data_IF_984164877263
#
_entry.id   IF_984164877263
#
_cell.length_a   1.000
_cell.length_b   1.000
_cell.length_c   1.000
_cell.angle_alpha   90.00
_cell.angle_beta   90.00
_cell.angle_gamma   90.00
#
_symmetry.space_group_name_H-M   'P 1'
#
loop_
_entity.id
_entity.type
_entity.pdbx_description
1 polymer ?
#
# COMPACT_ATOMS: atom_id res chain seq x y z
N UNK A 1 23.74 -51.39 -67.63
CA UNK A 1 23.56 -50.60 -66.82
C UNK A 1 23.56 -50.18 -65.93
N UNK A 2 24.20 -49.54 -64.95
CA UNK A 2 24.30 -49.20 -64.00
C UNK A 2 23.30 -48.44 -63.25
N UNK A 3 22.52 -48.61 -62.80
CA UNK A 3 21.53 -47.59 -61.86
C UNK A 3 21.92 -46.86 -60.82
N UNK A 4 22.75 -45.46 -61.01
CA UNK A 4 22.72 -44.97 -59.31
C UNK A 4 21.60 -44.39 -58.72
N UNK A 5 21.56 -44.70 -57.59
CA UNK A 5 20.43 -44.35 -57.06
C UNK A 5 20.92 -43.20 -56.03
N UNK A 6 20.24 -41.84 -56.15
CA UNK A 6 21.24 -40.44 -55.17
C UNK A 6 19.76 -40.85 -53.97
N UNK A 7 20.14 -40.82 -53.03
CA UNK A 7 20.14 -40.61 -51.74
C UNK A 7 19.90 -39.25 -50.78
N UNK A 8 18.51 -38.49 -51.25
CA UNK A 8 18.82 -37.11 -50.04
C UNK A 8 18.57 -37.26 -49.16
N UNK A 9 19.23 -37.10 -48.04
CA UNK A 9 19.47 -36.74 -47.09
C UNK A 9 18.75 -35.62 -46.74
N UNK A 10 17.27 -35.19 -46.35
CA UNK A 10 16.81 -33.91 -45.73
C UNK A 10 17.36 -34.13 -44.13
N UNK A 11 18.27 -32.81 -44.27
CA UNK A 11 18.43 -32.08 -43.11
C UNK A 11 17.55 -31.49 -42.37
N UNK A 12 17.02 -32.11 -41.37
CA UNK A 12 15.29 -31.21 -40.67
C UNK A 12 16.53 -30.53 -39.62
N UNK A 13 16.66 -29.31 -40.14
CA UNK A 13 17.30 -28.43 -38.88
C UNK A 13 15.80 -27.56 -38.08
N UNK A 14 15.31 -28.38 -36.76
CA UNK A 14 14.18 -27.73 -36.44
C UNK A 14 15.24 -26.11 -35.77
N UNK A 15 14.63 -25.57 -35.88
CA UNK A 15 15.17 -23.81 -35.26
C UNK A 15 13.66 -23.98 -34.25
N UNK A 16 14.25 -24.39 -32.80
CA UNK A 16 13.64 -24.10 -31.73
C UNK A 16 13.41 -22.50 -31.47
N UNK A 17 13.20 -21.72 -32.16
CA UNK A 17 12.45 -20.21 -31.95
C UNK A 17 12.27 -20.22 -30.37
N UNK A 18 12.84 -20.02 -29.69
CA UNK A 18 12.81 -19.65 -28.31
C UNK A 18 11.95 -18.84 -27.92
N UNK A 19 10.47 -18.69 -27.72
CA UNK A 19 9.05 -17.50 -27.66
C UNK A 19 9.48 -17.09 -26.63
N UNK A 20 10.20 -15.80 -26.77
CA UNK A 20 10.13 -14.88 -25.18
C UNK A 20 9.36 -15.11 -24.55
N UNK A 21 8.93 -15.23 -23.45
CA UNK A 21 7.95 -15.20 -22.64
C UNK A 21 7.11 -13.48 -23.13
N UNK A 22 5.95 -13.89 -22.82
CA UNK A 22 4.87 -12.28 -23.49
C UNK A 22 5.37 -11.58 -21.49
N UNK A 23 5.87 -10.42 -22.59
CA UNK A 23 6.25 -10.03 -21.01
C UNK A 23 4.63 -9.36 -20.70
N UNK A 24 4.87 -9.29 -19.14
CA UNK A 24 3.80 -9.36 -18.41
C UNK A 24 3.62 -8.04 -18.33
N UNK A 25 2.58 -7.38 -18.33
CA UNK A 25 2.25 -5.80 -18.26
C UNK A 25 1.43 -5.90 -17.60
N UNK A 26 1.18 -4.46 -17.20
CA UNK A 26 -0.31 -3.78 -16.21
C UNK A 26 -1.39 -4.62 -17.17
N UNK A 27 -2.66 -5.04 -15.56
CA UNK A 27 -3.75 -4.93 -16.52
C UNK A 27 -4.39 -4.66 -17.17
N UNK A 28 -5.87 -4.74 -17.89
CA UNK A 28 -6.38 -4.41 -18.67
C UNK A 28 -7.22 -3.99 -17.79
N UNK A 29 -8.14 -2.80 -17.91
CA UNK A 29 -9.22 -2.48 -17.38
C UNK A 29 -10.49 -3.43 -16.98
N UNK A 30 -10.69 -4.64 -17.74
CA UNK A 30 -11.62 -5.74 -17.90
C UNK A 30 -10.61 -6.12 -16.75
N UNK A 31 -9.71 -6.88 -16.63
CA UNK A 31 -8.84 -7.67 -15.68
C UNK A 31 -9.24 -7.24 -14.37
N UNK A 32 -8.91 -6.01 -14.45
CA UNK A 32 -9.03 -5.23 -12.94
C UNK A 32 -10.32 -4.86 -12.43
N UNK A 33 -11.74 -4.45 -13.22
CA UNK A 33 -13.26 -4.58 -12.52
C UNK A 33 -12.88 -6.48 -12.46
N UNK A 34 -13.15 -7.23 -13.43
CA UNK A 34 -13.14 -8.42 -12.90
C UNK A 34 -13.02 -9.11 -11.49
N UNK A 35 -11.59 -8.65 -11.25
CA UNK A 35 -11.21 -8.99 -10.01
C UNK A 35 -11.43 -8.09 -8.65
N UNK A 36 -12.50 -7.15 -9.36
CA UNK A 36 -12.59 -5.76 -7.79
C UNK A 36 -14.34 -6.62 -7.80
N UNK A 37 -14.70 -7.40 -8.89
CA UNK A 37 -16.51 -7.83 -8.44
C UNK A 37 -16.43 -8.78 -7.82
N UNK A 38 -15.14 -9.55 -7.71
CA UNK A 38 -14.98 -10.25 -6.26
C UNK A 38 -14.41 -9.93 -5.07
N UNK A 39 -14.20 -8.45 -5.25
CA UNK A 39 -13.78 -8.06 -3.63
C UNK A 39 -14.65 -7.94 -2.79
N UNK A 40 -14.76 -7.69 -1.71
CA UNK A 40 -15.60 -7.12 -0.79
C UNK A 40 -15.18 -5.55 -0.69
N UNK A 41 -15.92 -4.47 -0.68
CA UNK A 41 -15.44 -3.27 -0.21
C UNK A 41 -14.24 -3.10 0.49
N UNK A 42 -13.36 -2.62 0.26
CA UNK A 42 -12.26 -2.64 1.19
C UNK A 42 -12.36 -1.94 2.15
N UNK A 43 -12.17 -1.58 3.23
CA UNK A 43 -12.35 -0.83 4.06
C UNK A 43 -11.59 -0.76 5.27
N UNK A 44 -10.90 -0.49 6.12
CA UNK A 44 -9.43 -0.10 6.92
C UNK A 44 -8.96 0.56 7.51
N UNK A 45 -7.39 0.81 7.59
CA UNK A 45 -6.76 1.61 7.72
C UNK A 45 -5.26 1.45 7.69
N UNK A 46 -4.33 2.08 7.16
CA UNK A 46 -3.21 2.02 7.44
C UNK A 46 -2.49 1.51 8.75
N UNK A 47 -1.74 0.59 8.96
CA UNK A 47 -1.89 0.00 10.19
C UNK A 47 -0.09 0.08 10.98
N UNK A 48 -0.30 0.86 12.00
CA UNK A 48 1.34 0.79 12.62
C UNK A 48 0.70 0.23 14.28
N UNK A 49 1.47 -0.17 14.66
CA UNK A 49 1.07 -1.40 15.60
C UNK A 49 1.98 -0.43 16.76
N UNK A 50 0.89 -0.38 18.12
CA UNK A 50 1.21 0.59 19.59
C UNK A 50 2.71 0.27 19.92
N UNK A 51 3.54 -0.60 19.67
CA UNK A 51 4.94 -0.90 20.22
C UNK A 51 5.97 -0.40 19.22
N UNK A 52 5.49 -0.10 17.95
CA UNK A 52 6.43 -0.39 17.29
C UNK A 52 6.70 1.85 16.76
N UNK A 53 7.71 2.63 16.68
CA UNK A 53 8.28 3.81 16.07
C UNK A 53 8.04 3.63 14.69
N UNK A 54 8.58 2.70 14.12
CA UNK A 54 9.08 2.18 12.62
C UNK A 54 8.25 1.39 11.81
N UNK A 55 9.30 1.03 10.80
CA UNK A 55 8.91 -0.56 10.62
C UNK A 55 10.18 -1.23 10.81
N UNK A 56 11.64 -1.02 11.52
CA UNK A 56 12.20 -1.58 11.98
C UNK A 56 11.94 -2.19 12.94
N UNK A 57 11.15 -1.62 13.91
CA UNK A 57 10.52 -2.03 15.35
C UNK A 57 9.70 -2.98 15.36
N UNK A 58 8.71 -2.49 13.89
CA UNK A 58 7.67 -3.35 13.39
C UNK A 58 7.78 -4.92 13.47
N UNK A 59 9.29 -5.33 12.84
CA UNK A 59 9.64 -6.62 12.01
C UNK A 59 10.19 -7.30 13.00
N UNK A 60 11.60 -6.66 13.28
CA UNK A 60 12.75 -6.88 14.22
C UNK A 60 12.35 -8.37 15.23
N UNK A 61 12.76 -9.68 14.78
CA UNK A 61 12.39 -10.72 15.89
C UNK A 61 12.16 -10.31 17.56
N UNK A 62 13.01 -9.32 17.57
CA UNK A 62 13.72 -8.41 19.15
C UNK A 62 12.31 -7.97 19.60
N UNK A 63 11.34 -7.49 18.56
CA UNK A 63 10.23 -6.57 18.59
C UNK A 63 9.32 -6.86 17.97
N UNK A 64 9.10 -7.35 17.66
CA UNK A 64 8.09 -8.03 16.41
C UNK A 64 6.62 -9.09 17.69
N UNK A 65 5.70 -7.99 17.85
CA UNK A 65 4.44 -8.70 18.88
C UNK A 65 3.42 -9.38 18.64
N UNK A 66 3.44 -10.52 18.25
CA UNK A 66 1.67 -11.18 17.72
C UNK A 66 0.70 -10.89 18.71
N UNK A 67 0.99 -10.47 20.22
CA UNK A 67 -0.35 -10.43 21.21
C UNK A 67 -0.91 -9.23 20.95
N UNK A 68 0.15 -8.38 20.43
CA UNK A 68 -0.26 -6.70 20.18
C UNK A 68 -1.10 -6.85 18.55
N UNK A 69 -0.47 -7.55 18.10
CA UNK A 69 -0.90 -7.69 16.73
C UNK A 69 -2.46 -8.43 16.60
N UNK A 70 -2.38 -9.26 17.50
CA UNK A 70 -3.54 -10.29 17.64
C UNK A 70 -4.73 -9.70 18.20
N UNK A 71 -4.62 -8.44 19.28
CA UNK A 71 -5.81 -7.54 20.00
C UNK A 71 -5.84 -6.32 19.25
N UNK A 72 -4.80 -5.70 18.40
CA UNK A 72 -5.05 -4.43 17.26
C UNK A 72 -6.11 -5.42 16.01
N UNK A 73 -5.82 -6.41 15.58
CA UNK A 73 -6.83 -7.10 14.35
C UNK A 73 -8.21 -7.26 15.21
N UNK A 74 -8.55 -7.71 16.33
CA UNK A 74 -9.86 -7.74 16.56
C UNK A 74 -10.02 -6.28 16.62
N UNK A 75 -9.65 -5.26 17.17
CA UNK A 75 -10.40 -3.82 17.20
C UNK A 75 -10.60 -3.32 15.60
N UNK A 76 -9.77 -3.98 14.76
CA UNK A 76 -10.23 -3.63 13.26
C UNK A 76 -11.37 -4.56 13.33
N UNK A 77 -11.48 -5.60 13.10
CA UNK A 77 -13.05 -6.69 13.27
C UNK A 77 -14.42 -5.89 14.02
N UNK A 78 -14.21 -5.00 15.30
CA UNK A 78 -14.80 -5.10 16.00
C UNK A 78 -15.39 -3.26 14.77
N UNK A 79 -14.84 -2.80 14.37
CA UNK A 79 -15.04 -1.17 13.38
C UNK A 79 -15.55 -2.40 12.32
N UNK A 80 -15.65 -3.66 11.54
CA UNK A 80 -15.77 -3.70 10.59
C UNK A 80 -14.92 -3.50 9.43
N UNK A 81 -13.91 -3.17 9.88
CA UNK A 81 -13.00 -3.70 8.94
C UNK A 81 -12.30 -4.49 8.40
N UNK A 82 -12.26 -4.83 7.35
CA UNK A 82 -11.51 -6.12 6.62
C UNK A 82 -10.24 -5.81 5.83
N UNK A 83 -9.55 -5.08 5.84
CA UNK A 83 -8.25 -4.47 5.42
C UNK A 83 -7.42 -3.69 6.43
N UNK A 84 -5.64 -3.82 6.23
CA UNK A 84 -4.95 -3.04 7.09
C UNK A 84 -3.47 -3.12 5.64
N UNK A 85 -3.56 -1.95 5.99
CA UNK A 85 -2.11 -1.39 4.34
C UNK A 85 -0.78 -1.02 5.97
N UNK A 86 0.47 -2.20 5.49
CA UNK A 86 1.27 -2.47 6.34
C UNK A 86 2.75 -2.38 5.96
N UNK A 87 3.66 -1.66 5.94
CA UNK A 87 5.15 -0.96 5.21
C UNK A 87 5.88 -2.38 5.51
N UNK A 88 6.56 -2.73 4.76
CA UNK A 88 7.89 -3.42 4.75
C UNK A 88 9.33 -2.75 4.47
N UNK A 89 10.45 -3.23 4.54
CA UNK A 89 11.63 -2.55 4.51
C UNK A 89 12.51 -4.12 4.32
N UNK A 90 13.18 -3.23 3.23
CA UNK A 90 14.43 -4.36 2.68
C UNK A 90 15.82 -4.83 3.50
N UNK A 91 15.92 -4.02 4.02
CA UNK A 91 17.26 -4.08 5.38
C UNK A 91 16.87 -5.16 6.49
N UNK A 92 14.72 -5.49 6.62
CA UNK A 92 14.69 -6.30 7.72
C UNK A 92 15.00 -7.87 6.76
N UNK A 93 14.86 -8.04 5.54
CA UNK A 93 15.01 -8.98 4.63
C UNK A 93 16.17 -9.65 4.44
N UNK A 94 17.30 -8.31 4.37
CA UNK A 94 18.55 -8.65 4.41
C UNK A 94 19.69 -9.08 5.74
N UNK A 95 18.88 -8.49 6.78
CA UNK A 95 19.48 -9.17 8.40
C UNK A 95 18.58 -10.45 8.18
N UNK A 96 17.56 -10.99 7.95
CA UNK A 96 17.13 -12.22 8.09
C UNK A 96 15.99 -12.57 7.33
N UNK A 97 16.38 -13.11 6.13
CA UNK A 97 15.37 -13.31 5.35
C UNK A 97 14.30 -14.37 5.65
N UNK A 98 14.52 -15.29 6.18
CA UNK A 98 13.59 -16.33 6.31
C UNK A 98 12.92 -16.02 8.03
N UNK A 99 13.03 -15.60 8.96
CA UNK A 99 12.77 -14.62 10.11
C UNK A 99 11.63 -13.77 9.15
N UNK A 100 12.29 -12.83 8.36
CA UNK A 100 11.31 -12.19 8.28
C UNK A 100 9.95 -11.98 7.43
N UNK A 101 9.71 -13.54 6.41
CA UNK A 101 9.04 -14.26 5.98
C UNK A 101 8.07 -15.06 6.68
N UNK A 102 8.40 -15.22 7.86
CA UNK A 102 7.99 -16.08 8.85
C UNK A 102 6.87 -15.35 9.31
N UNK A 103 7.72 -13.96 10.23
CA UNK A 103 6.52 -12.79 10.61
C UNK A 103 5.58 -12.41 9.73
N UNK A 104 6.01 -11.96 8.42
CA UNK A 104 4.91 -11.79 7.30
C UNK A 104 3.76 -12.69 7.45
N UNK A 105 4.01 -13.79 7.51
CA UNK A 105 3.35 -14.89 7.17
C UNK A 105 2.59 -15.08 8.46
N UNK A 106 3.05 -15.10 9.79
CA UNK A 106 2.52 -14.71 11.47
C UNK A 106 1.60 -14.06 11.19
N UNK A 107 1.54 -12.54 10.26
CA UNK A 107 0.69 -11.38 10.78
C UNK A 107 -0.13 -11.86 9.39
N UNK A 108 -0.24 -12.48 8.57
CA UNK A 108 -1.15 -12.87 7.86
C UNK A 108 -2.03 -13.79 8.49
N UNK A 109 -1.46 -14.61 8.91
CA UNK A 109 -2.24 -15.48 9.68
C UNK A 109 -3.48 -14.69 10.85
N UNK A 110 -2.65 -14.11 11.59
CA UNK A 110 -3.46 -13.21 12.81
C UNK A 110 -4.39 -12.39 12.22
N UNK A 111 -4.06 -11.59 11.17
CA UNK A 111 -4.79 -10.86 10.52
C UNK A 111 -6.33 -11.60 9.92
N UNK A 112 -6.04 -12.60 9.01
CA UNK A 112 -7.45 -13.61 8.65
C UNK A 112 -8.26 -14.24 9.41
N UNK A 113 -7.48 -14.51 10.74
CA UNK A 113 -8.27 -15.15 12.28
C UNK A 113 -9.24 -13.80 12.30
N UNK A 114 -8.75 -12.86 12.10
CA UNK A 114 -10.39 -11.85 12.46
C UNK A 114 -10.69 -11.31 11.25
N UNK A 115 -10.83 -12.22 9.93
CA UNK A 115 -11.30 -11.40 8.65
C UNK A 115 -10.91 -10.43 7.88
N UNK A 116 -9.99 -10.20 8.07
CA UNK A 116 -8.94 -9.03 8.03
C UNK A 116 -7.73 -9.15 7.01
N UNK A 117 -7.74 -8.93 5.71
CA UNK A 117 -6.78 -8.66 4.71
C UNK A 117 -6.04 -7.69 5.09
N UNK A 118 -4.53 -8.20 4.44
CA UNK A 118 -3.58 -6.92 4.23
C UNK A 118 -2.94 -6.65 3.09
N UNK A 119 -2.71 -5.56 3.03
CA UNK A 119 -2.03 -4.96 1.99
C UNK A 119 -0.45 -4.32 2.29
N UNK A 120 0.89 -5.01 1.27
CA UNK A 120 1.86 -4.38 1.84
C UNK A 120 2.39 -2.99 0.42
N UNK A 121 2.94 -2.15 1.83
CA UNK A 121 3.90 -1.32 0.68
C UNK A 121 5.75 -1.63 1.29
N UNK A 122 6.10 -1.64 -0.39
CA UNK A 122 7.52 -1.86 -0.42
C UNK A 122 8.29 -0.88 -0.07
N UNK A 123 8.19 0.50 -0.70
CA UNK A 123 8.97 1.87 -0.87
C UNK A 123 8.08 2.50 0.02
N UNK A 124 9.01 3.54 0.81
CA UNK A 124 8.34 5.17 1.40
C UNK A 124 9.53 5.65 1.61
N UNK A 125 9.34 7.21 1.91
CA UNK A 125 10.34 7.79 1.86
C UNK A 125 10.07 8.43 3.36
N UNK A 126 10.97 8.63 4.32
CA UNK A 126 11.63 8.68 5.27
C UNK A 126 12.83 9.60 5.65
N UNK A 127 12.66 10.36 6.78
CA UNK A 127 13.94 11.00 7.72
C UNK A 127 13.87 10.15 8.63
N UNK A 128 13.93 9.06 9.07
CA UNK A 128 14.03 8.45 10.25
C UNK A 128 15.52 8.12 10.57
N UNK A 129 15.93 6.95 11.22
CA UNK A 129 17.11 5.94 11.75
C UNK A 129 16.88 5.58 10.06
N UNK A 130 18.17 5.10 10.03
CA UNK A 130 18.49 4.10 8.23
C UNK A 130 19.39 3.01 9.45
N UNK A 131 19.37 2.43 10.58
CA UNK A 131 19.91 1.42 10.84
C UNK A 131 19.03 0.58 11.47
N UNK A 132 19.71 -0.86 11.66
CA UNK A 132 18.18 -1.60 12.22
C UNK A 132 18.85 -1.54 14.19
N UNK A 133 18.38 -2.64 14.21
CA UNK A 133 18.54 -2.48 16.48
C UNK A 133 17.71 -1.95 17.19
N UNK A 134 18.22 -1.61 18.30
CA UNK A 134 17.00 -0.75 19.04
C UNK A 134 16.78 0.48 18.07
N UNK A 135 15.76 1.00 18.00
CA UNK A 135 15.17 2.66 17.26
C UNK A 135 15.01 3.40 18.90
N UNK A 136 15.32 4.50 18.17
CA UNK A 136 15.24 5.64 18.79
C UNK A 136 13.65 5.73 20.18
N UNK A 137 13.46 6.61 21.10
CA UNK A 137 12.37 6.64 21.63
C UNK A 137 11.31 7.60 20.97
N UNK A 138 10.19 7.77 20.98
CA UNK A 138 9.52 8.52 19.87
C UNK A 138 9.86 9.91 20.64
N UNK A 139 9.92 11.10 19.91
CA UNK A 139 9.93 12.62 20.82
C UNK A 139 8.19 12.74 20.79
N UNK A 140 7.81 12.86 22.09
CA UNK A 140 6.59 13.33 22.64
C UNK A 140 6.47 14.59 21.73
N UNK A 141 5.01 14.40 21.45
CA UNK A 141 4.21 15.91 21.12
C UNK A 141 4.46 15.85 19.55
N UNK A 142 4.82 15.26 18.85
CA UNK A 142 5.45 15.30 17.53
C UNK A 142 4.92 13.96 16.52
N UNK A 143 4.46 14.56 15.43
CA UNK A 143 3.67 13.42 14.32
C UNK A 143 4.62 12.25 14.27
N UNK A 144 4.03 10.86 13.96
CA UNK A 144 4.66 9.95 14.29
C UNK A 144 5.76 9.49 13.04
N UNK A 145 5.48 10.35 12.01
CA UNK A 145 6.10 9.99 10.33
C UNK A 145 7.26 10.24 10.73
N UNK A 146 7.74 11.38 11.71
CA UNK A 146 9.39 11.65 11.53
C UNK A 146 10.27 10.55 11.62
N UNK A 147 10.00 9.39 12.14
CA UNK A 147 10.49 8.25 12.10
C UNK A 147 10.68 7.15 11.59
N UNK A 148 9.54 7.13 10.27
CA UNK A 148 9.39 6.79 8.77
C UNK A 148 10.97 6.35 8.67
N UNK A 149 11.60 5.21 8.35
CA UNK A 149 12.82 4.43 7.79
C UNK A 149 12.36 4.63 6.00
N UNK A 150 13.04 5.25 5.46
CA UNK A 150 13.11 4.84 4.14
C UNK A 150 13.72 3.83 3.65
N UNK A 151 12.65 3.37 2.40
CA UNK A 151 13.01 2.65 2.06
C UNK A 151 12.62 2.55 0.52
N UNK A 152 14.12 2.55 -0.94
CA UNK A 152 14.96 1.84 -0.39
C UNK A 152 15.79 2.89 0.46
N UNK A 153 16.81 1.94 0.95
CA UNK A 153 17.60 2.58 1.73
C UNK A 153 18.56 3.53 0.89
N UNK A 154 18.55 4.68 1.06
CA UNK A 154 18.98 6.04 0.99
C UNK A 154 20.56 5.51 -0.11
N UNK A 155 21.49 4.17 0.12
CA UNK A 155 22.60 4.28 -0.68
C UNK A 155 22.50 3.08 -1.50
N UNK A 156 21.15 1.95 -1.48
CA UNK A 156 20.38 1.36 -2.58
C UNK A 156 19.64 2.54 -3.63
N UNK A 157 18.74 2.98 -3.35
CA UNK A 157 18.51 4.38 -3.88
C UNK A 157 19.88 4.67 -4.99
N UNK A 158 20.43 5.57 -4.64
CA UNK A 158 21.37 6.91 -4.65
C UNK A 158 22.13 5.79 -5.79
N UNK A 159 22.62 4.60 -5.80
CA UNK A 159 23.89 3.52 -6.14
C UNK A 159 23.11 2.48 -7.44
N UNK A 160 22.90 2.59 -8.52
CA UNK A 160 22.21 1.70 -9.75
C UNK A 160 22.66 0.46 -9.57
N UNK A 161 24.22 0.51 -9.14
CA UNK A 161 24.94 -0.68 -8.87
C UNK A 161 23.79 -1.57 -7.84
N UNK A 162 23.56 -0.58 -6.93
CA UNK A 162 22.90 -1.63 -6.00
C UNK A 162 21.28 -2.37 -6.39
N UNK A 163 20.75 -2.01 -7.47
CA UNK A 163 19.42 -1.97 -7.28
C UNK A 163 19.28 -3.32 -8.19
N UNK A 164 19.30 -4.28 -8.21
CA UNK A 164 19.91 -6.14 -8.12
C UNK A 164 20.00 -6.12 -7.05
N UNK A 165 20.11 -5.81 -5.60
CA UNK A 165 19.69 -5.96 -4.25
C UNK A 165 18.38 -5.80 -3.83
N UNK A 166 18.13 -4.40 -4.16
CA UNK A 166 16.69 -4.36 -3.86
C UNK A 166 15.40 -5.34 -4.63
N UNK A 167 16.17 -5.64 -5.91
CA UNK A 167 14.86 -6.59 -6.89
C UNK A 167 15.41 -8.09 -6.64
N UNK A 168 16.22 -8.71 -5.73
CA UNK A 168 16.10 -10.14 -4.79
C UNK A 168 15.22 -9.90 -3.81
N UNK A 169 15.30 -8.60 -3.10
CA UNK A 169 14.53 -8.49 -1.90
C UNK A 169 12.45 -8.53 -2.39
N UNK A 170 12.67 -7.34 -3.19
CA UNK A 170 11.25 -7.38 -3.77
C UNK A 170 10.56 -9.14 -4.90
N UNK A 171 11.44 -9.61 -5.55
CA UNK A 171 10.91 -10.88 -6.35
C UNK A 171 10.95 -11.82 -5.44
N UNK A 172 11.83 -12.23 -4.25
CA UNK A 172 11.62 -13.07 -3.41
C UNK A 172 9.98 -12.75 -2.43
N UNK A 173 9.86 -11.42 -1.90
CA UNK A 173 8.67 -11.48 -1.09
C UNK A 173 7.13 -11.86 -2.29
N UNK A 174 7.75 -11.12 -3.58
CA UNK A 174 6.58 -11.73 -4.17
C UNK A 174 5.90 -12.49 -4.63
N UNK A 175 7.06 -13.34 -4.94
CA UNK A 175 7.36 -14.63 -5.78
C UNK A 175 6.83 -15.90 -4.33
N UNK A 176 6.78 -15.62 -3.43
CA UNK A 176 7.25 -16.19 -1.98
C UNK A 176 5.44 -16.30 -1.86
N UNK A 177 4.59 -15.05 -1.81
CA UNK A 177 3.13 -14.05 -1.32
C UNK A 177 2.59 -14.41 -2.68
N UNK A 178 2.64 -14.51 -4.15
CA UNK A 178 1.89 -14.14 -4.83
C UNK A 178 0.87 -14.87 -5.32
N UNK A 179 0.23 -15.46 -4.90
CA UNK A 179 -0.79 -16.50 -4.86
C UNK A 179 -1.71 -16.60 -3.09
N UNK A 180 -1.18 -15.59 -2.52
CA UNK A 180 -1.86 -15.79 -1.22
C UNK A 180 -2.97 -14.34 -1.11
N UNK A 181 -4.23 -15.31 -0.96
CA UNK A 181 -5.24 -14.49 -0.92
C UNK A 181 -5.68 -14.06 -0.03
N UNK A 182 -4.99 -14.01 1.22
CA UNK A 182 -4.64 -13.04 2.46
C UNK A 182 -4.54 -11.66 1.87
N UNK A 183 -3.71 -11.79 1.08
CA UNK A 183 -2.98 -10.12 0.60
C UNK A 183 -4.02 -9.73 -0.43
N UNK A 184 -4.43 -8.65 -0.32
CA UNK A 184 -5.36 -8.10 -1.18
C UNK A 184 -4.75 -6.87 -2.88
N UNK A 185 -4.01 -6.28 -2.32
CA UNK A 185 -2.83 -6.11 -3.83
C UNK A 185 -1.24 -5.54 -3.12
N UNK A 186 -0.40 -5.37 -3.67
CA UNK A 186 0.71 -4.77 -3.96
C UNK A 186 1.27 -3.29 -3.82
N UNK A 187 1.41 -2.76 -2.64
CA UNK A 187 1.92 -1.22 -3.21
C UNK A 187 3.28 -0.83 -3.58
N UNK A 188 3.84 -1.20 -4.42
CA UNK A 188 5.31 -1.14 -5.10
C UNK A 188 5.64 0.34 -4.05
N UNK A 189 5.38 1.43 -4.30
CA UNK A 189 5.86 2.94 -4.00
C UNK A 189 4.94 3.42 -2.97
N UNK A 190 5.15 3.84 -1.78
CA UNK A 190 4.33 5.09 -1.10
C UNK A 190 4.70 6.36 -1.55
N UNK A 191 3.70 7.21 -2.30
CA UNK A 191 4.31 8.62 -2.45
C UNK A 191 5.20 9.18 -3.01
N UNK A 192 5.47 8.28 -4.19
CA UNK A 192 6.82 8.62 -4.95
C UNK A 192 6.86 10.33 -5.15
N UNK A 193 8.05 10.92 -5.41
CA UNK A 193 8.84 12.11 -5.09
C UNK A 193 8.06 13.11 -3.95
N UNK A 194 7.86 12.18 -2.85
CA UNK A 194 7.31 13.24 -1.64
C UNK A 194 8.54 13.04 -0.69
N UNK A 195 9.99 13.88 -1.02
CA UNK A 195 11.01 13.78 -0.90
C UNK A 195 11.13 15.50 -0.79
N UNK A 196 12.32 16.08 0.75
CA UNK A 196 12.56 17.72 0.90
C UNK A 196 13.51 17.32 -0.18
N UNK A 197 14.28 16.62 -0.44
CA UNK A 197 15.38 17.19 -1.46
C UNK A 197 15.10 16.85 -3.22
N UNK A 198 13.80 16.68 -3.45
CA UNK A 198 12.96 16.35 -5.31
C UNK A 198 13.54 15.40 -5.80
N UNK A 199 14.21 14.33 -4.92
CA UNK A 199 14.90 13.21 -5.58
C UNK A 199 13.66 12.69 -6.92
N UNK A 200 13.95 12.51 -8.47
CA UNK A 200 13.97 11.59 -9.01
C UNK A 200 13.37 10.36 -9.09
N UNK A 201 11.92 9.86 -8.68
CA UNK A 201 12.06 8.09 -8.75
C UNK A 201 11.92 7.58 -9.74
N UNK A 202 11.57 8.19 -11.18
CA UNK A 202 10.78 7.64 -11.95
C UNK A 202 11.26 6.20 -12.53
N UNK A 203 13.00 6.48 -12.95
CA UNK A 203 13.74 5.67 -13.38
C UNK A 203 13.67 4.45 -12.52
N UNK A 204 13.62 4.51 -11.13
CA UNK A 204 13.73 3.30 -9.79
C UNK A 204 12.23 2.66 -10.25
N UNK A 205 11.20 3.64 -9.83
CA UNK A 205 10.04 2.99 -10.38
C UNK A 205 9.73 2.15 -11.56
N UNK A 206 10.12 2.60 -12.89
CA UNK A 206 10.18 1.80 -13.99
C UNK A 206 10.74 0.43 -13.93
N UNK A 207 11.81 0.36 -13.29
CA UNK A 207 12.63 -0.83 -13.24
C UNK A 207 12.02 -1.84 -12.34
N UNK A 208 11.24 -1.24 -11.44
CA UNK A 208 10.66 -1.97 -9.79
C UNK A 208 9.48 -2.43 -10.54
N UNK A 209 8.40 -1.64 -11.56
CA UNK A 209 7.81 -2.18 -12.24
C UNK A 209 7.79 -3.80 -12.79
N UNK A 210 8.97 -3.40 -13.59
CA UNK A 210 9.71 -4.36 -14.85
C UNK A 210 9.97 -5.49 -13.87
N UNK A 211 10.37 -5.64 -12.57
CA UNK A 211 10.82 -6.52 -11.64
C UNK A 211 9.85 -7.14 -10.96
N UNK A 212 8.60 -6.60 -11.01
CA UNK A 212 7.44 -7.26 -9.86
C UNK A 212 6.39 -8.05 -11.38
N UNK A 213 6.62 -7.41 -12.43
CA UNK A 213 5.74 -7.89 -13.67
C UNK A 213 6.53 -9.15 -14.28
N UNK A 214 8.17 -9.12 -14.08
CA UNK A 214 8.81 -10.49 -14.06
C UNK A 214 8.05 -11.64 -13.27
N UNK A 215 7.95 -11.17 -12.37
CA UNK A 215 7.45 -12.34 -11.26
C UNK A 215 5.39 -12.71 -11.34
N UNK A 216 4.99 -11.24 -11.67
CA UNK A 216 3.30 -11.37 -11.92
C UNK A 216 2.48 -11.91 -10.98
N UNK A 217 2.61 -11.16 -9.51
CA UNK A 217 1.58 -12.28 -8.41
C UNK A 217 -0.17 -11.68 -9.17
N UNK A 218 -0.69 -13.01 -8.51
CA UNK A 218 -1.98 -12.69 -8.70
C UNK A 218 -3.16 -11.89 -8.03
N UNK A 219 -2.15 -11.15 -7.31
CA UNK A 219 -3.04 -10.14 -6.79
C UNK A 219 -2.36 -8.49 -7.62
N UNK A 220 -3.17 -7.86 -7.69
CA UNK A 220 -2.60 -6.02 -8.08
C UNK A 220 -1.62 -5.66 -7.92
N UNK A 221 -0.77 -5.25 -8.61
CA UNK A 221 0.17 -4.08 -8.49
C UNK A 221 -0.06 -2.40 -8.53
N UNK A 222 0.27 -1.58 -7.62
CA UNK A 222 -0.22 -0.43 -7.72
C UNK A 222 0.84 0.62 -6.85
N UNK A 223 0.90 1.58 -7.14
CA UNK A 223 1.22 2.82 -6.05
C UNK A 223 0.57 4.21 -6.31
N UNK A 224 0.39 4.77 -5.47
CA UNK A 224 -0.73 5.96 -5.22
C UNK A 224 -0.35 7.20 -6.40
N UNK A 225 -1.30 7.61 -6.95
CA UNK A 225 -1.23 9.44 -6.55
C UNK A 225 -1.66 9.83 -5.43
N UNK A 226 -0.69 10.48 -5.09
CA UNK A 226 -1.12 11.25 -3.84
C UNK A 226 -1.26 12.71 -3.58
N UNK A 227 -0.99 13.50 -5.17
CA UNK A 227 -1.21 14.71 -5.21
C UNK A 227 -2.10 14.99 -6.32
N UNK A 228 -3.33 15.58 -6.39
CA UNK A 228 -4.54 16.00 -7.72
C UNK A 228 -3.52 16.53 -8.31
N UNK A 229 -3.55 16.38 -10.16
CA UNK A 229 -2.99 17.23 -10.91
C UNK A 229 -3.35 18.55 -11.16
N UNK A 230 -2.27 19.52 -10.80
CA UNK A 230 -2.65 21.05 -11.10
C UNK A 230 -2.59 21.51 -9.28
N UNK A 231 -2.31 20.89 -8.47
CA UNK A 231 -2.76 21.19 -7.41
C UNK A 231 -1.08 21.89 -6.87
N UNK A 232 -1.54 23.12 -6.43
CA UNK A 232 -0.38 24.21 -6.24
C UNK A 232 0.59 23.86 -4.69
N UNK A 233 1.48 23.65 -4.84
CA UNK A 233 2.65 23.04 -3.99
C UNK A 233 2.95 21.28 -4.37
N UNK A 234 2.36 20.61 -4.96
CA UNK A 234 2.28 19.58 -5.37
C UNK A 234 4.39 19.23 -6.05
N UNK A 235 4.79 18.20 -5.29
CA UNK A 235 6.41 18.01 -5.56
C UNK A 235 6.58 16.82 -6.67
N UNK A 236 5.49 15.89 -6.66
CA UNK A 236 5.13 15.01 -7.72
C UNK A 236 5.17 15.38 -9.41
N UNK A 237 5.90 15.25 -9.91
CA UNK A 237 5.81 15.51 -11.63
C UNK A 237 4.80 15.07 -12.24
N UNK A 238 4.50 15.43 -13.83
CA UNK A 238 3.35 15.17 -14.54
C UNK A 238 3.54 13.44 -14.90
N UNK A 239 4.56 13.71 -14.96
CA UNK A 239 5.36 12.27 -15.75
C UNK A 239 5.22 10.95 -14.73
N UNK A 240 5.53 11.18 -13.58
CA UNK A 240 5.30 10.33 -12.28
C UNK A 240 3.92 9.97 -12.34
N UNK A 241 2.87 11.19 -12.24
CA UNK A 241 1.23 10.68 -12.02
C UNK A 241 1.20 9.80 -13.69
N UNK A 242 1.04 10.35 -14.52
CA UNK A 242 1.51 9.49 -15.36
C UNK A 242 1.70 8.49 -15.67
N UNK A 243 3.04 7.95 -15.42
CA UNK A 243 3.92 6.85 -15.07
C UNK A 243 2.84 6.23 -14.10
N UNK A 244 2.35 6.30 -13.13
CA UNK A 244 1.34 5.38 -11.92
C UNK A 244 0.19 5.19 -12.71
N UNK A 245 -0.50 6.14 -13.08
CA UNK A 245 -1.47 5.79 -13.55
C UNK A 245 -1.74 4.63 -15.12
N UNK A 246 -0.74 4.90 -15.91
CA UNK A 246 -0.68 3.80 -16.70
C UNK A 246 0.65 2.33 -16.74
N UNK A 247 0.35 2.06 -15.43
CA UNK A 247 1.26 1.40 -15.27
C UNK A 247 0.76 -0.10 -13.87
N UNK A 248 -0.14 0.99 -12.77
CA UNK A 248 -0.79 0.30 -11.98
C UNK A 248 -1.81 -0.43 -12.38
N UNK A 249 -2.31 -1.57 -11.88
CA UNK A 249 -3.71 -2.28 -12.25
C UNK A 249 -4.79 -1.82 -11.42
N UNK A 250 -4.43 -1.38 -10.56
CA UNK A 250 -6.11 -0.95 -9.96
C UNK A 250 -5.27 1.00 -9.54
N UNK A 251 -6.43 1.64 -9.31
CA UNK A 251 -5.86 3.10 -8.88
C UNK A 251 -6.05 3.08 -7.68
N UNK A 252 -5.14 3.66 -6.85
CA UNK A 252 -4.97 3.56 -5.47
C UNK A 252 -4.20 5.30 -5.30
N UNK A 253 -5.00 6.27 -4.68
CA UNK A 253 -4.57 7.73 -4.10
C UNK A 253 -4.85 7.63 -2.58
N UNK A 254 -3.98 9.27 -2.45
CA UNK A 254 -4.08 9.47 -1.03
C UNK A 254 -5.12 10.70 -1.14
N UNK A 255 -6.07 11.57 -0.44
CA UNK A 255 -6.84 12.01 0.00
C UNK A 255 -7.22 12.76 1.16
N UNK A 256 -6.34 13.83 1.81
CA UNK A 256 -6.21 14.58 3.24
C UNK A 256 -7.06 15.86 3.02
N UNK A 257 -7.93 16.00 2.23
CA UNK A 257 -8.60 17.27 1.88
C UNK A 257 -10.17 16.84 2.15
N UNK A 258 -10.84 17.89 1.52
CA UNK A 258 -11.97 18.28 1.77
C UNK A 258 -13.34 17.09 1.36
N UNK A 259 -14.32 16.82 1.72
CA UNK A 259 -15.20 15.98 1.17
C UNK A 259 -15.35 16.47 -0.43
N UNK A 260 -15.42 17.61 -0.68
CA UNK A 260 -15.53 18.03 -2.21
C UNK A 260 -14.33 17.93 -2.90
N UNK A 261 -13.26 17.92 -2.37
CA UNK A 261 -12.25 17.69 -3.14
C UNK A 261 -11.71 16.22 -3.60
N UNK A 262 -12.14 15.59 -1.93
CA UNK A 262 -12.14 14.26 -2.61
C UNK A 262 -13.30 13.64 -3.77
N UNK A 263 -14.48 14.13 -4.23
CA UNK A 263 -15.53 14.04 -5.22
C UNK A 263 -14.34 14.18 -6.23
N UNK A 264 -13.98 15.34 -6.38
CA UNK A 264 -13.19 16.09 -7.00
C UNK A 264 -12.29 15.05 -8.17
N UNK A 265 -11.90 14.57 -7.29
CA UNK A 265 -10.52 13.71 -7.26
C UNK A 265 -10.76 12.33 -8.01
N UNK A 266 -11.70 11.93 -7.18
CA UNK A 266 -12.85 10.37 -7.57
C UNK A 266 -13.14 10.43 -8.94
N UNK A 267 -13.67 11.79 -9.32
CA UNK A 267 -14.31 12.51 -10.96
C UNK A 267 -12.91 12.09 -11.89
N UNK A 268 -11.75 12.82 -11.17
CA UNK A 268 -10.37 12.36 -12.57
C UNK A 268 -10.39 11.50 -12.62
N UNK A 269 -10.11 10.19 -11.66
CA UNK A 269 -9.33 9.35 -11.81
C UNK A 269 -10.71 8.08 -12.23
N UNK A 270 -11.42 8.59 -12.05
CA UNK A 270 -12.85 7.89 -12.95
C UNK A 270 -12.74 7.29 -14.32
N UNK A 271 -11.69 8.09 -14.63
CA UNK A 271 -12.07 8.46 -16.49
C UNK A 271 -10.83 7.15 -17.11
N UNK A 272 -10.16 6.51 -15.94
CA UNK A 272 -9.07 5.54 -16.35
C UNK A 272 -10.20 3.65 -16.26
N UNK A 273 -11.58 4.06 -15.64
CA UNK A 273 -12.20 2.97 -15.55
C UNK A 273 -11.27 1.84 -15.33
N UNK A 274 -10.73 2.22 -13.74
CA UNK A 274 -10.32 1.00 -13.09
C UNK A 274 -10.79 1.08 -11.88
N UNK A 275 -10.87 0.41 -10.91
CA UNK A 275 -11.26 0.23 -9.43
C UNK A 275 -10.28 0.82 -9.01
N UNK A 276 -10.77 2.01 -7.76
CA UNK A 276 -10.00 2.62 -6.94
C UNK A 276 -10.08 2.34 -5.66
N UNK A 277 -8.96 2.84 -4.91
CA UNK A 277 -9.19 2.58 -3.01
C UNK A 277 -8.06 3.81 -2.77
N UNK A 278 -9.14 4.87 -2.09
CA UNK A 278 -8.25 5.59 -1.09
C UNK A 278 -7.50 4.95 -0.38
N UNK A 279 -6.28 4.88 -0.13
CA UNK A 279 -5.52 4.09 0.63
C UNK A 279 -4.63 4.86 1.78
N UNK A 280 -5.28 6.37 1.84
CA UNK A 280 -5.23 7.15 3.15
C UNK A 280 -5.60 8.27 2.48
N UNK A 281 -6.90 8.47 3.43
CA UNK A 281 -7.24 9.84 4.14
C UNK A 281 -7.57 9.76 5.95
N UNK A 282 -8.44 10.56 6.40
CA UNK A 282 -8.54 11.11 7.51
C UNK A 282 -7.10 12.30 8.25
N UNK A 283 -8.10 13.11 8.29
CA UNK A 283 -6.92 14.57 8.61
C UNK A 283 -7.95 15.25 9.43
N UNK A 284 -8.25 15.09 9.90
CA UNK A 284 -9.70 16.08 10.82
C UNK A 284 -9.51 17.92 10.25
N UNK A 285 -8.53 18.39 10.80
CA UNK A 285 -7.82 19.57 11.28
C UNK A 285 -8.23 19.93 9.39
N UNK A 286 -8.27 18.87 7.97
CA UNK A 286 -8.37 19.22 7.04
C UNK A 286 -9.63 19.33 6.29
N UNK A 287 -10.53 19.14 7.65
CA UNK A 287 -12.08 18.52 6.62
C UNK A 287 -12.19 16.93 6.56
N UNK A 288 -10.87 16.39 6.10
CA UNK A 288 -11.02 14.71 5.80
C UNK A 288 -11.50 14.37 6.97
N UNK A 289 -12.37 13.28 7.37
CA UNK A 289 -13.22 12.88 8.18
C UNK A 289 -13.75 11.59 7.90
N UNK A 290 -14.22 10.90 8.88
CA UNK A 290 -15.38 10.02 8.71
C UNK A 290 -16.39 10.18 8.38
N UNK A 291 -17.29 10.92 8.91
CA UNK A 291 -18.55 11.34 8.38
C UNK A 291 -18.67 12.00 7.35
N UNK A 292 -17.43 12.38 6.78
CA UNK A 292 -18.09 13.37 5.86
C UNK A 292 -17.45 12.77 4.39
N UNK A 293 -16.24 12.09 4.73
CA UNK A 293 -15.22 11.44 3.47
C UNK A 293 -16.08 9.54 3.03
N UNK A 294 -16.40 9.01 4.30
CA UNK A 294 -16.34 7.82 3.95
C UNK A 294 -17.72 7.02 3.44
N UNK A 295 -18.95 7.75 4.05
CA UNK A 295 -20.31 7.49 2.96
C UNK A 295 -19.74 8.14 1.69
N UNK A 296 -18.99 8.87 1.03
CA UNK A 296 -18.97 9.54 -0.30
C UNK A 296 -17.80 7.99 -1.19
N UNK A 297 -17.26 8.14 -0.52
CA UNK A 297 -16.44 6.46 -0.88
C UNK A 297 -16.96 5.44 -0.95
N UNK A 298 -17.99 5.40 0.02
CA UNK A 298 -18.81 3.97 0.02
C UNK A 298 -20.19 4.00 -1.47
N UNK A 299 -20.33 5.09 -1.53
CA UNK A 299 -21.67 5.43 -2.77
C UNK A 299 -20.35 5.26 -3.76
N UNK A 300 -19.17 5.81 -4.31
CA UNK A 300 -18.27 5.69 -5.31
C UNK A 300 -18.13 4.61 -5.56
N UNK A 301 -18.18 3.53 -4.58
CA UNK A 301 -17.39 1.79 -4.97
C UNK A 301 -15.92 2.20 -4.59
N UNK A 302 -15.09 3.23 -3.95
CA UNK A 302 -14.24 3.52 -3.83
C UNK A 302 -13.47 2.98 -2.43
N UNK A 303 -12.62 2.30 -2.39
CA UNK A 303 -11.84 1.47 -0.90
C UNK A 303 -11.69 2.26 -0.27
N UNK A 304 -11.26 2.30 0.97
CA UNK A 304 -11.16 3.44 2.08
C UNK A 304 -10.14 3.27 3.34
N UNK A 305 -9.10 3.48 3.04
CA UNK A 305 -8.01 3.11 4.26
C UNK A 305 -7.69 4.22 5.02
N UNK A 306 -8.28 4.51 6.10
CA UNK A 306 -7.85 5.54 6.72
C UNK A 306 -6.68 6.06 7.64
N UNK A 307 -5.48 6.74 8.04
CA UNK A 307 -4.23 6.51 8.86
C UNK A 307 -4.36 6.67 10.40
N UNK A 308 -3.47 5.74 10.81
CA UNK A 308 -3.47 5.48 11.82
C UNK A 308 -4.63 4.13 12.75
N UNK A 309 -4.77 3.80 13.36
CA UNK A 309 -6.09 2.57 14.67
C UNK A 309 -6.05 3.08 15.89
N UNK A 310 -4.69 2.95 16.24
CA UNK A 310 -4.49 3.17 17.69
C UNK A 310 -3.56 4.06 17.79
N UNK A 311 -3.44 5.03 19.23
CA UNK A 311 -2.34 5.71 19.31
C UNK A 311 -0.87 4.51 20.15
N UNK A 312 0.19 4.90 19.95
CA UNK A 312 1.18 4.25 20.33
C UNK A 312 2.30 4.66 20.11
N UNK A 313 3.82 4.22 20.01
CA UNK A 313 5.04 5.05 19.64
C UNK A 313 5.24 5.93 18.85
N UNK A 314 3.95 5.58 17.94
CA UNK A 314 3.92 6.59 16.75
C UNK A 314 2.78 7.57 17.04
N UNK A 315 2.52 8.71 17.41
CA UNK A 315 1.65 9.81 18.10
C UNK A 315 1.38 10.16 16.66
N UNK A 316 0.27 9.93 16.13
CA UNK A 316 -0.18 10.22 14.52
C UNK A 316 -1.52 11.02 15.08
N UNK A 317 -2.12 11.70 16.41
CA UNK A 317 -3.01 12.29 16.91
C UNK A 317 -2.11 14.08 16.68
N UNK A 318 -1.22 13.78 16.77
CA UNK A 318 -0.32 15.41 16.04
C UNK A 318 -0.60 15.67 14.47
N UNK A 319 -0.85 16.73 14.38
CA UNK A 319 -0.73 17.13 12.87
C UNK A 319 0.55 17.06 12.32
N UNK A 320 1.01 17.20 10.82
CA UNK A 320 1.87 17.00 10.52
C UNK A 320 2.31 18.42 10.61
N UNK A 321 3.99 18.38 10.99
CA UNK A 321 4.78 19.54 11.46
C UNK A 321 4.62 20.55 12.59
N UNK A 322 3.46 19.76 13.91
CA UNK A 322 2.91 20.15 14.91
C UNK A 322 4.60 20.29 16.05
N UNK A 323 4.78 20.92 16.82
CA UNK A 323 5.75 21.21 17.64
C UNK A 323 5.15 20.83 19.07
N UNK A 324 6.27 20.52 19.86
CA UNK A 324 6.15 20.35 21.97
C UNK A 324 5.58 21.35 22.26
N UNK A 325 5.92 22.69 21.71
CA UNK A 325 5.37 23.92 22.59
C UNK A 325 3.63 23.78 22.21
N UNK A 326 3.49 23.52 21.23
CA UNK A 326 1.88 23.63 20.55
C UNK A 326 1.05 22.74 21.42
N UNK A 327 1.10 21.97 22.14
CA UNK A 327 0.62 21.77 23.12
C UNK A 327 -0.17 20.33 23.11
N UNK A 328 -1.09 19.91 23.88
CA UNK A 328 -2.06 18.84 22.85
C UNK A 328 -3.31 19.19 21.74
N UNK A 329 -3.43 18.74 20.91
CA UNK A 329 -4.15 19.26 19.53
C UNK A 329 -5.85 19.23 20.21
N UNK A 330 -6.59 20.22 20.04
CA UNK A 330 -7.88 20.28 20.33
C UNK A 330 -8.93 19.62 19.42
N UNK A 331 -8.38 18.73 18.53
CA UNK A 331 -8.60 17.90 17.77
C UNK A 331 -7.75 16.95 16.94
N UNK A 332 -8.00 15.25 16.99
CA UNK A 332 -6.76 14.42 16.80
C UNK A 332 -6.61 14.63 14.93
N UNK A 333 -5.71 14.60 14.82
CA UNK A 333 -5.38 14.28 12.87
C UNK A 333 -5.62 13.37 12.84
N UNK A 334 -5.20 12.52 12.94
CA UNK A 334 -5.61 10.58 12.79
C UNK A 334 -6.10 9.84 13.69
N UNK A 335 -5.88 8.38 13.65
CA UNK A 335 -6.34 7.62 14.01
C UNK A 335 -7.43 7.57 15.02
N UNK A 336 -7.79 6.25 15.82
CA UNK A 336 -9.03 5.94 16.11
C UNK A 336 -9.31 5.93 17.63
N UNK A 337 -8.20 4.78 18.06
CA UNK A 337 -7.99 4.65 19.72
C UNK A 337 -7.30 5.76 20.51
N UNK A 338 -7.32 5.81 21.86
CA UNK A 338 -6.13 5.74 22.65
C UNK A 338 -5.30 4.77 22.62
N UNK A 339 -4.15 4.77 23.23
CA UNK A 339 -2.93 3.63 23.56
C UNK A 339 -3.82 2.29 24.31
N UNK A 340 -4.72 2.59 25.32
CA UNK A 340 -5.46 1.42 25.93
C UNK A 340 -6.86 1.05 25.29
N UNK A 341 -6.92 1.58 24.00
CA UNK A 341 -7.73 1.20 23.19
C UNK A 341 -9.29 1.66 23.57
N UNK A 342 -9.08 2.74 24.31
CA UNK A 342 -10.65 3.29 24.06
C UNK A 342 -10.64 4.33 23.01
N UNK A 343 -11.78 4.36 22.44
CA UNK A 343 -12.48 5.26 21.46
C UNK A 343 -11.75 6.51 21.79
N UNK A 344 -11.15 7.67 20.78
CA UNK A 344 -11.38 9.06 20.80
C UNK A 344 -12.58 9.50 21.14
N UNK A 345 -13.26 8.83 20.22
CA UNK A 345 -14.84 9.53 19.84
C UNK A 345 -15.87 8.19 19.52
N UNK A 346 -16.26 7.73 20.58
CA UNK A 346 -17.60 7.36 20.37
C UNK A 346 -18.28 6.77 19.24
N UNK A 347 -19.11 8.35 19.08
CA UNK A 347 -19.81 9.15 17.49
C UNK A 347 -18.94 8.41 16.27
N UNK A 348 -18.00 8.68 15.86
CA UNK A 348 -17.03 8.05 14.87
C UNK A 348 -16.67 6.83 15.11
N UNK A 349 -16.83 5.78 16.00
CA UNK A 349 -17.10 4.68 15.77
C UNK A 349 -18.17 4.04 15.95
N UNK A 350 -18.98 4.54 16.20
CA UNK A 350 -20.83 4.21 15.53
C UNK A 350 -21.06 4.43 14.27
N UNK A 351 -20.64 5.49 13.90
CA UNK A 351 -20.61 6.09 12.51
C UNK A 351 -19.58 4.77 11.36
N UNK A 352 -18.66 4.59 11.79
CA UNK A 352 -17.52 3.42 11.40
C UNK A 352 -18.49 1.38 11.46
N UNK A 353 -18.54 1.83 12.40
CA UNK A 353 -19.47 0.38 12.51
C UNK A 353 -20.85 0.56 11.71
N UNK A 354 -21.78 1.36 11.65
CA UNK A 354 -22.60 1.19 10.55
C UNK A 354 -22.65 1.25 9.43
N UNK A 355 -21.34 2.04 8.74
CA UNK A 355 -21.38 2.40 7.37
C UNK A 355 -20.83 1.00 6.88
N UNK A 356 -19.46 0.02 7.59
CA UNK A 356 -19.14 -0.98 7.36
C UNK A 356 -20.25 -2.18 7.46
N UNK A 357 -21.18 -2.11 8.10
CA UNK A 357 -22.45 -3.00 8.35
C UNK A 357 -22.38 -4.02 7.16
N UNK A 358 -22.44 -3.54 6.19
CA UNK A 358 -23.39 -3.64 4.64
C UNK A 358 -21.54 -3.45 4.15
N UNK A 359 -20.64 -4.54 3.68
CA UNK A 359 -19.59 -4.30 2.85
C UNK A 359 -19.95 -5.03 1.26
N UNK A 360 -21.20 -5.11 1.25
CA UNK A 360 -21.20 -6.51 -0.34
C UNK A 360 -21.79 -4.98 -1.24
N UNK A 361 -21.50 -3.77 -1.61
CA UNK A 361 -22.21 -3.45 -2.51
C UNK A 361 -20.83 -2.78 -3.57
N UNK A 362 -19.99 -3.61 -3.54
CA UNK A 362 -18.96 -3.63 -4.66
C UNK A 362 -19.90 -4.72 -5.64
N UNK A 363 -19.90 -4.43 -6.56
CA UNK A 363 -20.69 -5.52 -7.96
C UNK A 363 -21.80 -5.26 -8.00
N UNK A 364 -22.80 -5.77 -6.93
CA UNK A 364 -24.53 -6.30 -7.13
C UNK A 364 -25.45 -5.31 -7.59
N UNK A 365 -25.45 -3.95 -7.19
CA UNK A 365 -25.70 -3.26 -7.53
C UNK A 365 -25.81 -2.49 -9.10
N UNK A 366 -27.13 -2.49 -9.96
CA UNK A 366 -26.68 -2.14 -11.65
C UNK A 366 -26.64 -0.49 -11.69
N UNK A 367 -27.37 0.42 -10.73
CA UNK A 367 -27.64 1.43 -10.34
C UNK A 367 -26.14 2.12 -10.33
N UNK A 368 -25.32 1.88 -9.72
CA UNK A 368 -23.86 2.22 -9.27
C UNK A 368 -22.91 1.59 -10.33
N UNK A 369 -22.98 1.19 -11.61
CA UNK A 369 -21.44 0.47 -12.39
C UNK A 369 -21.18 1.61 -12.75
N UNK A 370 -20.34 2.63 -12.14
CA UNK A 370 -19.34 3.79 -13.16
C UNK A 370 -18.59 3.45 -13.91
N UNK A 371 -18.84 1.45 -14.16
CA UNK A 371 -17.23 1.04 -15.40
C UNK A 371 -18.27 0.63 -16.37
N UNK A 372 -19.39 0.81 -16.22
CA UNK A 372 -19.90 0.27 -17.70
C UNK A 372 -19.97 1.54 -18.83
#
# INVERSE_FOLDING_TARGET
>A
MKKIFILLVAVFVSLTASAKKPVCTQWTPEQARAWWAETEWPVGCCYVPTYAVNQFEMWQEDTFNPEILDKEMALCESLGFNMVRIYLHEMLWFQDKDGFKKRINQMLDIAGKHGVRVTFTFCTNGGGPQKLGKQPEPEPLVHGAVHWCQSPHKDIFNNKERWPEFKEYLQDILKTFKNDKRIVYWCLYNEPENLKDGRDCLEFMTEMYKWAWEIRPSQPLTSPVWHRPGYRGATTKLDMISFVLTNSDIITFHCYYTPTELETFINMLSRFKRPMICQEYLARNFGSAFETCLPIMKREKVGALNWGLAEGKCEFRYPWGHKPTDGEPAVWFHSIFWQDYTPYSEVEVDILKKITADKHLAGKNPKYNIYK
#
